data_IF_347377771208
#
_entry.id   IF_347377771208
#
_cell.length_a   1.000
_cell.length_b   1.000
_cell.length_c   1.000
_cell.angle_alpha   90.00
_cell.angle_beta   90.00
_cell.angle_gamma   90.00
#
_symmetry.space_group_name_H-M   'P 1'
#
loop_
_entity.id
_entity.type
_entity.pdbx_description
1 polymer ?
#
# COMPACT_ATOMS: atom_id res chain seq x y z
N UNK A 1 9.75 -18.16 53.78
CA UNK A 1 10.88 -17.12 53.36
C UNK A 1 11.07 -17.42 51.76
N UNK A 2 11.47 -18.66 51.53
CA UNK A 2 11.87 -19.17 49.87
C UNK A 2 11.10 -18.86 48.92
N UNK A 3 9.64 -19.45 49.59
CA UNK A 3 8.42 -19.45 48.55
C UNK A 3 8.12 -17.84 48.27
N UNK A 4 7.83 -17.06 49.31
CA UNK A 4 7.92 -15.49 48.34
C UNK A 4 9.03 -14.90 47.51
N UNK A 5 10.28 -14.92 48.07
CA UNK A 5 11.15 -14.68 47.20
C UNK A 5 10.71 -15.34 45.19
N UNK A 6 10.68 -16.44 45.59
CA UNK A 6 9.90 -16.97 44.01
C UNK A 6 8.83 -16.08 43.32
N UNK A 7 7.71 -16.21 43.93
CA UNK A 7 7.00 -15.12 43.72
C UNK A 7 7.26 -13.97 43.69
N UNK A 8 8.01 -13.06 43.78
CA UNK A 8 8.36 -12.16 43.36
C UNK A 8 9.47 -12.05 42.41
N UNK A 9 9.95 -13.13 42.52
CA UNK A 9 10.75 -13.55 40.91
C UNK A 9 10.16 -13.29 39.32
N UNK A 10 8.75 -14.63 39.92
CA UNK A 10 7.55 -15.01 38.77
C UNK A 10 7.15 -13.63 38.52
N UNK A 11 7.08 -12.91 39.40
CA UNK A 11 6.30 -11.46 39.13
C UNK A 11 7.34 -10.81 38.55
N UNK A 12 8.31 -10.64 38.79
CA UNK A 12 9.10 -9.60 37.86
C UNK A 12 9.80 -10.01 36.41
N UNK A 13 9.62 -11.42 36.33
CA UNK A 13 9.80 -11.80 34.72
C UNK A 13 8.50 -11.92 34.17
N UNK A 14 6.89 -12.06 34.60
CA UNK A 14 5.75 -11.63 33.78
C UNK A 14 5.65 -9.97 33.89
N UNK A 15 6.01 -9.20 34.51
CA UNK A 15 6.02 -7.57 34.37
C UNK A 15 7.17 -7.18 33.06
N UNK A 16 7.99 -8.02 32.68
CA UNK A 16 8.94 -7.15 32.14
C UNK A 16 8.59 -7.10 30.58
N UNK A 17 7.39 -7.47 29.76
CA UNK A 17 7.59 -7.70 28.43
C UNK A 17 6.04 -7.55 28.07
N UNK A 18 5.57 -6.37 27.56
CA UNK A 18 4.39 -5.16 26.62
C UNK A 18 5.40 -4.26 25.92
N UNK A 19 6.67 -4.49 25.43
CA UNK A 19 6.66 -3.62 24.27
C UNK A 19 5.76 -3.92 23.24
N UNK A 20 4.77 -3.00 22.91
CA UNK A 20 4.66 -2.63 21.71
C UNK A 20 5.35 -2.62 20.41
N UNK A 21 5.17 -3.62 20.00
CA UNK A 21 6.03 -3.42 18.91
C UNK A 21 5.31 -2.86 17.78
N UNK A 22 5.55 -1.97 17.90
CA UNK A 22 5.14 -0.85 16.35
C UNK A 22 5.96 -1.43 15.35
N UNK A 23 4.99 -1.81 15.06
CA UNK A 23 5.50 -2.13 13.14
C UNK A 23 5.33 -1.15 12.21
N UNK A 24 6.75 -0.64 12.29
CA UNK A 24 7.32 0.62 11.56
C UNK A 24 7.00 0.27 9.73
N UNK A 25 6.02 1.14 9.38
CA UNK A 25 5.69 1.10 7.76
C UNK A 25 7.11 0.07 7.08
N UNK A 26 7.31 -0.14 6.10
CA UNK A 26 8.51 -0.01 5.23
C UNK A 26 8.54 0.85 4.58
N UNK A 27 9.97 1.73 4.25
CA UNK A 27 10.11 2.63 3.44
C UNK A 27 9.44 2.20 1.94
N UNK A 28 8.78 3.45 1.35
CA UNK A 28 8.29 2.79 0.16
C UNK A 28 8.98 3.03 -1.23
N UNK A 29 9.20 2.25 -2.55
CA UNK A 29 10.25 2.70 -3.36
C UNK A 29 10.32 4.13 -3.82
N UNK A 30 11.49 4.89 -3.98
CA UNK A 30 11.61 5.96 -4.22
C UNK A 30 11.12 6.84 -5.99
N UNK A 31 11.23 5.74 -6.74
CA UNK A 31 11.20 5.63 -7.58
C UNK A 31 9.70 5.27 -8.10
N UNK A 32 8.77 5.50 -7.17
CA UNK A 32 7.30 5.37 -7.60
C UNK A 32 6.70 6.61 -8.07
N UNK A 33 6.01 6.61 -9.26
CA UNK A 33 5.04 8.14 -9.70
C UNK A 33 4.20 8.55 -8.11
N UNK A 34 3.85 7.99 -7.38
CA UNK A 34 2.93 8.60 -6.73
C UNK A 34 3.62 9.61 -6.07
N UNK A 35 4.89 10.07 -5.35
CA UNK A 35 5.79 10.97 -5.19
C UNK A 35 5.59 12.11 -6.24
N UNK A 36 5.73 12.43 -7.54
CA UNK A 36 4.94 12.96 -8.73
C UNK A 36 3.73 13.36 -8.50
N UNK A 37 2.79 12.75 -8.38
CA UNK A 37 1.14 13.05 -8.16
C UNK A 37 1.18 13.99 -6.46
N UNK A 38 1.66 13.45 -5.54
CA UNK A 38 1.63 14.33 -4.50
C UNK A 38 2.47 15.66 -4.64
N UNK A 39 3.67 15.69 -5.61
CA UNK A 39 4.22 16.57 -5.35
C UNK A 39 2.80 17.77 -6.37
N UNK A 40 2.58 17.19 -7.31
CA UNK A 40 1.47 18.27 -8.23
C UNK A 40 0.42 17.94 -7.38
N UNK A 41 -0.28 17.76 -6.75
CA UNK A 41 -1.07 18.37 -5.18
C UNK A 41 -1.35 19.22 -4.43
N UNK A 42 0.48 19.56 -4.19
CA UNK A 42 1.02 20.48 -3.30
C UNK A 42 1.15 21.47 -3.91
N UNK A 43 1.66 21.64 -5.54
CA UNK A 43 1.94 22.66 -6.11
C UNK A 43 0.51 23.08 -6.91
N UNK A 44 -0.64 22.54 -6.20
CA UNK A 44 -2.48 22.90 -6.87
C UNK A 44 -2.61 23.94 -5.32
N UNK A 45 -2.18 23.52 -4.41
CA UNK A 45 -2.22 23.86 -3.20
C UNK A 45 -3.44 22.70 -2.78
N UNK A 46 -3.83 21.67 -2.92
CA UNK A 46 -4.71 20.61 -2.80
C UNK A 46 -4.47 19.51 -1.65
N UNK A 47 -2.89 19.89 -1.36
CA UNK A 47 -2.38 19.88 -0.07
C UNK A 47 -1.34 20.54 0.39
N UNK A 48 -1.14 20.43 1.39
CA UNK A 48 0.05 21.42 1.95
C UNK A 48 1.37 20.96 2.75
N UNK A 49 2.14 21.29 3.25
CA UNK A 49 3.52 20.68 3.87
C UNK A 49 3.82 19.12 3.48
N UNK A 50 3.80 18.47 2.14
CA UNK A 50 4.32 17.53 1.67
C UNK A 50 5.85 16.92 2.02
N UNK A 51 6.61 18.86 1.30
CA UNK A 51 8.32 18.43 2.03
C UNK A 51 8.86 18.50 3.60
N UNK A 52 8.19 18.75 4.01
CA UNK A 52 8.35 18.57 6.00
C UNK A 52 8.76 16.95 5.88
N UNK A 53 8.63 15.94 4.91
CA UNK A 53 8.78 14.50 4.73
C UNK A 53 9.93 14.01 4.07
N UNK A 54 11.23 14.16 4.09
CA UNK A 54 12.31 13.46 3.14
C UNK A 54 11.63 12.08 2.77
N UNK A 55 12.18 12.18 1.39
CA UNK A 55 12.01 10.99 0.49
C UNK A 55 12.74 9.51 1.23
N UNK A 56 12.40 8.57 1.46
CA UNK A 56 11.32 7.92 1.30
C UNK A 56 10.15 7.72 1.96
N UNK A 57 9.18 8.13 1.77
CA UNK A 57 7.93 7.97 3.22
C UNK A 57 7.40 6.69 2.73
N UNK A 58 6.93 6.29 4.09
CA UNK A 58 6.31 5.20 4.57
C UNK A 58 5.39 4.71 3.42
N UNK A 59 4.33 3.49 3.96
CA UNK A 59 3.10 3.65 3.10
C UNK A 59 1.78 4.09 4.17
N UNK A 60 1.79 4.05 4.75
CA UNK A 60 0.87 5.05 6.10
C UNK A 60 1.21 6.67 5.41
N UNK A 61 2.13 7.01 5.79
CA UNK A 61 2.22 8.53 5.28
C UNK A 61 1.58 8.76 3.80
N UNK A 62 2.09 8.34 2.97
CA UNK A 62 1.28 8.48 1.56
C UNK A 62 -0.33 7.99 1.43
N UNK A 63 -0.78 7.23 2.34
CA UNK A 63 -2.49 7.19 2.45
C UNK A 63 -2.48 8.32 3.37
N UNK A 64 -2.45 8.85 4.46
CA UNK A 64 -2.27 9.99 4.82
C UNK A 64 -3.15 11.02 3.85
N UNK A 65 -1.62 11.32 2.97
CA UNK A 65 -1.87 12.14 1.78
C UNK A 65 -3.24 11.94 1.39
N UNK A 66 -3.55 10.66 0.56
CA UNK A 66 -4.37 10.26 -0.11
C UNK A 66 -5.19 10.75 0.10
N UNK A 67 -5.75 10.06 1.88
CA UNK A 67 -6.69 10.39 2.76
C UNK A 67 -7.28 11.96 2.73
N UNK A 68 -6.36 12.88 2.87
CA UNK A 68 -6.74 14.28 2.56
C UNK A 68 -7.35 14.50 1.51
N UNK A 69 -6.65 14.56 0.60
CA UNK A 69 -7.65 14.93 -0.51
C UNK A 69 -8.85 13.88 -1.13
N UNK A 70 -9.60 12.74 -0.61
CA UNK A 70 -9.75 11.97 -0.78
C UNK A 70 -11.41 12.50 0.13
N UNK A 71 -10.91 12.84 1.65
CA UNK A 71 -11.83 13.53 2.44
C UNK A 71 -12.65 14.64 1.60
N UNK A 72 -11.45 15.77 1.46
CA UNK A 72 -12.11 17.11 0.41
C UNK A 72 -12.80 17.27 -0.23
N UNK A 73 -14.27 17.28 -0.57
CA UNK A 73 -14.76 17.33 -1.96
C UNK A 73 -14.77 18.43 -2.88
N UNK A 74 -14.20 19.62 -2.36
CA UNK A 74 -13.72 20.70 -3.15
C UNK A 74 -12.09 20.12 -3.67
N UNK A 75 -11.18 19.73 -3.23
CA UNK A 75 -9.94 18.88 -3.63
C UNK A 75 -10.47 17.99 -4.66
N UNK A 76 -11.39 17.02 -4.92
CA UNK A 76 -11.89 16.30 -6.01
C UNK A 76 -12.12 16.62 -7.42
N UNK A 77 -12.93 18.17 -6.79
CA UNK A 77 -13.34 18.64 -8.25
C UNK A 77 -12.43 19.32 -8.32
N UNK A 78 -11.26 19.97 -7.99
CA UNK A 78 -10.51 20.64 -8.89
C UNK A 78 -9.34 19.38 -9.29
N UNK A 79 -9.40 18.51 -8.96
CA UNK A 79 -8.95 16.97 -10.15
C UNK A 79 -9.12 17.01 -11.70
N UNK A 80 -8.48 17.26 -12.73
CA UNK A 80 -8.71 16.67 -14.10
C UNK A 80 -8.88 15.35 -14.07
N UNK A 81 -9.09 14.92 -15.72
CA UNK A 81 -9.78 13.25 -15.74
C UNK A 81 -8.46 12.72 -15.52
N UNK A 82 -7.33 12.33 -16.00
CA UNK A 82 -5.99 11.80 -15.58
C UNK A 82 -5.51 11.89 -14.18
N UNK A 83 -5.79 13.05 -13.24
CA UNK A 83 -5.75 12.86 -11.87
C UNK A 83 -6.72 12.50 -11.16
N UNK A 84 -7.71 12.08 -11.46
CA UNK A 84 -8.69 11.42 -10.80
C UNK A 84 -8.85 10.32 -10.96
N UNK A 85 -8.18 9.57 -12.07
CA UNK A 85 -7.56 8.42 -12.25
C UNK A 85 -6.75 8.01 -12.11
N UNK A 86 -5.70 9.08 -11.78
CA UNK A 86 -4.29 8.65 -10.59
C UNK A 86 -4.74 8.42 -9.70
N UNK A 87 -5.30 8.97 -8.86
CA UNK A 87 -5.83 8.97 -7.56
C UNK A 87 -6.33 8.00 -7.39
N UNK A 88 -7.71 7.14 -8.32
CA UNK A 88 -8.22 6.02 -8.01
C UNK A 88 -7.51 5.23 -8.06
N UNK A 89 -6.58 5.08 -9.18
CA UNK A 89 -5.02 3.77 -9.14
C UNK A 89 -4.35 3.45 -8.09
N UNK A 90 -4.10 5.05 -7.17
CA UNK A 90 -3.68 5.04 -5.80
C UNK A 90 -3.94 4.71 -4.53
N UNK A 91 -5.32 4.92 -4.88
CA UNK A 91 -6.94 4.45 -3.96
C UNK A 91 -6.45 2.92 -3.53
N UNK A 92 -6.69 2.31 -4.70
CA UNK A 92 -6.67 0.86 -4.79
C UNK A 92 -5.09 0.24 -4.23
N UNK A 93 -4.29 1.04 -4.81
CA UNK A 93 -2.48 0.25 -4.65
C UNK A 93 -2.45 0.39 -2.51
N UNK A 94 -3.02 1.51 -2.00
CA UNK A 94 -2.64 1.97 -0.98
C UNK A 94 -3.89 1.89 0.26
N UNK A 95 -5.22 0.72 0.02
CA UNK A 95 -6.36 0.63 0.12
C UNK A 95 -6.17 -0.20 1.08
N UNK A 96 -5.27 -1.00 1.69
CA UNK A 96 -5.01 -1.73 3.27
C UNK A 96 -4.28 -0.64 4.16
N UNK A 97 -3.80 0.29 3.39
CA UNK A 97 -3.36 1.71 4.53
C UNK A 97 -4.50 2.70 4.70
N UNK A 98 -5.65 3.00 3.80
CA UNK A 98 -6.90 3.68 3.70
C UNK A 98 -7.71 3.54 5.15
N UNK A 99 -8.50 4.78 5.80
CA UNK A 99 -9.76 4.69 6.45
C UNK A 99 -10.72 3.53 5.74
N UNK A 100 -11.34 2.90 6.01
CA UNK A 100 -12.37 1.90 6.23
C UNK A 100 -13.42 3.06 5.15
N UNK A 101 -13.81 4.29 5.75
CA UNK A 101 -14.24 4.60 3.96
C UNK A 101 -13.74 4.60 3.04
N UNK A 102 -12.77 4.82 2.88
CA UNK A 102 -12.42 5.20 0.99
C UNK A 102 -12.25 3.48 0.66
N UNK A 103 -11.77 2.46 1.97
CA UNK A 103 -11.62 1.17 0.95
C UNK A 103 -12.82 0.73 0.43
N UNK A 104 -13.92 0.75 1.44
CA UNK A 104 -15.17 0.22 0.70
C UNK A 104 -15.32 1.27 -0.56
N UNK A 105 -15.05 2.37 -0.71
CA UNK A 105 -15.39 3.31 -1.92
C UNK A 105 -14.59 3.33 -3.04
N UNK A 106 -13.31 2.91 -2.85
CA UNK A 106 -12.02 1.87 -3.72
C UNK A 106 -12.86 0.61 -4.28
N UNK A 107 -13.03 -0.62 -3.57
CA UNK A 107 -13.66 -1.53 -4.12
C UNK A 107 -14.87 -1.42 -5.25
N UNK A 108 -16.09 -0.75 -4.67
CA UNK A 108 -17.27 -0.38 -5.51
C UNK A 108 -17.12 0.34 -6.97
N UNK A 109 -15.75 1.20 -7.19
CA UNK A 109 -15.28 2.23 -7.97
C UNK A 109 -14.28 1.57 -8.98
N UNK A 110 -13.36 -0.16 -8.27
CA UNK A 110 -12.64 -0.61 -8.94
C UNK A 110 -12.94 -1.06 -10.52
N UNK A 111 -12.66 -0.73 -11.81
CA UNK A 111 -12.85 -0.88 -12.62
C UNK A 111 -13.21 -2.65 -13.26
N UNK A 112 -13.99 -2.52 -13.99
CA UNK A 112 -14.05 -3.97 -15.20
C UNK A 112 -12.75 -4.95 -15.24
N UNK A 113 -11.68 -3.95 -15.42
CA UNK A 113 -10.46 -4.09 -15.80
C UNK A 113 -9.65 -5.38 -14.48
N UNK A 114 -10.31 -5.48 -13.54
CA UNK A 114 -10.22 -6.08 -12.06
C UNK A 114 -10.42 -7.62 -12.59
N UNK A 115 -11.31 -7.64 -13.22
CA UNK A 115 -12.12 -8.73 -13.65
C UNK A 115 -11.51 -9.94 -14.74
N UNK A 116 -10.38 -9.54 -15.13
CA UNK A 116 -9.01 -9.95 -16.08
C UNK A 116 -7.80 -10.62 -15.47
N UNK A 117 -7.32 -10.01 -14.37
CA UNK A 117 -6.85 -11.01 -13.24
C UNK A 117 -7.48 -12.12 -12.72
N UNK A 118 -8.34 -12.52 -12.77
CA UNK A 118 -9.03 -13.48 -11.91
C UNK A 118 -8.22 -14.91 -13.02
N UNK A 119 -7.71 -15.44 -12.71
CA UNK A 119 -7.20 -16.73 -13.41
C UNK A 119 -8.71 -17.17 -13.09
N UNK A 120 -9.24 -17.55 -14.76
CA UNK A 120 -10.74 -18.05 -15.09
C UNK A 120 -10.47 -19.49 -14.35
N UNK A 121 -10.00 -20.25 -13.96
CA UNK A 121 -10.48 -21.39 -13.89
C UNK A 121 -10.20 -21.73 -11.71
N UNK A 122 -9.05 -21.03 -11.85
CA UNK A 122 -9.06 -20.76 -9.49
C UNK A 122 -9.98 -20.18 -9.30
N UNK A 123 -10.57 -18.88 -10.29
CA UNK A 123 -11.72 -17.96 -8.95
C UNK A 123 -13.06 -18.80 -9.34
N UNK A 124 -13.16 -19.97 -10.37
CA UNK A 124 -14.41 -20.87 -10.30
C UNK A 124 -14.17 -21.74 -9.16
N UNK A 125 -13.39 -22.26 -8.27
CA UNK A 125 -13.24 -23.07 -7.65
C UNK A 125 -12.55 -22.31 -5.76
N UNK A 126 -12.23 -21.39 -5.79
CA UNK A 126 -12.36 -20.81 -4.58
C UNK A 126 -12.61 -18.97 -4.82
N UNK A 127 -14.34 -19.17 -5.21
CA UNK A 127 -14.62 -17.80 -5.40
C UNK A 127 -14.78 -17.08 -3.83
N UNK A 128 -13.94 -16.04 -3.74
CA UNK A 128 -14.24 -14.88 -2.34
C UNK A 128 -13.26 -15.22 -1.73
N UNK A 129 -12.08 -16.44 -1.57
CA UNK A 129 -11.17 -16.59 -0.99
C UNK A 129 -9.52 -15.72 -1.40
N UNK A 130 -9.92 -15.52 -2.94
CA UNK A 130 -8.97 -15.37 -3.72
C UNK A 130 -9.30 -13.97 -3.76
N UNK A 131 -8.27 -13.08 -4.18
CA UNK A 131 -8.54 -11.35 -4.35
C UNK A 131 -9.80 -10.70 -3.65
N UNK A 132 -9.49 -11.30 -2.67
CA UNK A 132 -10.19 -10.56 -1.09
C UNK A 132 -10.48 -8.97 -1.40
N UNK A 133 -8.97 -8.72 -1.50
CA UNK A 133 -8.58 -7.29 -1.26
C UNK A 133 -8.07 -6.65 -2.74
N UNK A 134 -8.82 -7.27 -3.70
CA UNK A 134 -8.81 -7.11 -5.46
C UNK A 134 -7.40 -6.80 -6.09
N UNK A 135 -6.24 -7.02 -5.50
CA UNK A 135 -4.99 -6.85 -5.67
C UNK A 135 -4.23 -8.25 -5.42
N UNK A 136 -4.08 -8.45 -4.35
CA UNK A 136 -3.48 -9.88 -3.94
C UNK A 136 -4.26 -11.20 -3.91
N UNK A 137 -3.90 -11.94 -4.45
CA UNK A 137 -4.89 -13.81 -4.80
C UNK A 137 -4.72 -13.97 -3.19
N UNK A 138 -3.95 -14.29 -2.20
CA UNK A 138 -3.98 -14.18 -1.17
C UNK A 138 -3.07 -13.23 0.25
N UNK A 139 -3.76 -12.24 1.46
CA UNK A 139 -3.53 -11.84 2.10
C UNK A 139 -4.03 -12.68 3.02
N UNK A 140 -3.01 -12.54 4.69
CA UNK A 140 -3.26 -12.88 5.57
C UNK A 140 -2.57 -11.58 6.31
N UNK A 141 -3.22 -10.39 7.53
CA UNK A 141 -3.16 -9.38 7.66
C UNK A 141 -3.19 -9.79 9.52
N UNK A 142 -2.41 -10.30 10.25
CA UNK A 142 -2.42 -10.10 11.69
C UNK A 142 -1.60 -8.73 12.10
N UNK A 143 -1.63 -8.30 13.84
CA UNK A 143 -1.45 -7.29 14.06
C UNK A 143 0.23 -6.53 13.73
N UNK A 144 1.28 -7.74 13.57
CA UNK A 144 2.53 -7.66 13.51
C UNK A 144 3.17 -7.69 12.01
N UNK A 145 2.08 -8.23 11.31
CA UNK A 145 2.65 -8.81 9.78
C UNK A 145 1.79 -9.04 9.07
N UNK A 146 2.31 -8.65 7.47
CA UNK A 146 1.09 -8.98 6.47
C UNK A 146 1.94 -10.25 5.71
N UNK A 147 1.33 -11.04 5.46
CA UNK A 147 1.42 -12.64 4.57
C UNK A 147 0.92 -12.20 3.26
N UNK A 148 1.81 -12.30 2.18
CA UNK A 148 0.89 -11.97 1.04
C UNK A 148 1.17 -13.16 0.08
N UNK A 149 0.72 -14.12 -1.17
CA UNK A 149 1.07 -14.85 -1.65
C UNK A 149 0.22 -14.25 -3.26
N UNK A 150 1.21 -14.07 -3.97
CA UNK A 150 1.16 -13.32 -5.55
C UNK A 150 1.67 -14.41 -6.38
N UNK A 151 1.14 -15.11 -7.19
CA UNK A 151 2.09 -16.27 -8.13
C UNK A 151 2.24 -15.37 -9.32
N UNK A 152 2.97 -14.95 -9.93
CA UNK A 152 3.73 -14.51 -10.80
C UNK A 152 3.44 -15.34 -12.21
N UNK A 153 2.57 -15.62 -13.35
CA UNK A 153 2.53 -16.78 -13.72
C UNK A 153 3.22 -16.31 -15.32
N UNK A 154 3.64 -15.05 -15.66
CA UNK A 154 3.53 -14.34 -17.07
C UNK A 154 4.75 -13.14 -16.27
N UNK A 155 6.07 -13.66 -17.33
CA UNK A 155 6.96 -12.99 -16.87
C UNK A 155 7.46 -12.31 -18.50
N UNK A 156 7.16 -11.16 -19.17
CA UNK A 156 8.06 -10.50 -20.24
C UNK A 156 9.48 -10.44 -20.24
N UNK A 157 9.87 -11.28 -20.55
CA UNK A 157 11.52 -11.57 -20.87
C UNK A 157 11.48 -10.18 -21.93
N UNK A 158 11.98 -8.92 -21.47
CA UNK A 158 12.38 -7.81 -22.14
C UNK A 158 13.73 -8.01 -22.30
N UNK A 159 14.20 -8.40 -23.29
CA UNK A 159 15.57 -8.82 -24.32
C UNK A 159 15.55 -7.46 -24.96
N UNK A 160 16.78 -6.59 -23.82
CA UNK A 160 17.15 -5.64 -24.34
C UNK A 160 18.24 -6.08 -25.33
N UNK A 161 18.05 -5.76 -26.91
CA UNK A 161 19.33 -5.49 -28.21
C UNK A 161 20.12 -4.76 -26.98
N UNK A 162 21.48 -4.98 -26.70
CA UNK A 162 22.61 -3.87 -26.72
C UNK A 162 22.86 -3.46 -28.08
N UNK A 163 22.37 -1.93 -28.38
CA UNK A 163 23.21 -1.73 -29.84
C UNK A 163 24.06 -0.76 -29.14
N UNK A 164 25.52 -2.23 -29.85
CA UNK A 164 27.08 -1.89 -30.17
C UNK A 164 26.80 -0.90 -31.20
N UNK A 165 26.94 0.67 -30.58
CA UNK A 165 27.24 1.58 -31.64
C UNK A 165 28.74 1.11 -32.23
N UNK A 166 28.72 1.04 -33.27
CA UNK A 166 29.27 0.89 -34.41
C UNK A 166 30.32 2.23 -34.09
N UNK A 167 31.36 2.48 -33.68
CA UNK A 167 32.50 3.48 -33.98
C UNK A 167 32.71 3.88 -35.53
N UNK A 168 32.19 4.58 -35.94
CA UNK A 168 32.57 5.39 -36.86
C UNK A 168 34.71 5.63 -36.64
N UNK A 169 35.20 4.76 -37.55
CA UNK A 169 36.53 5.50 -38.40
C UNK A 169 36.60 5.04 -39.42
#
# INVERSE_FOLDING_TARGET
MQRIKFLVVVILILSGGTTALHAQSPPFPTNHWVYDFLERMEVKGILTNIFDGTRPMSRDEIAGYLSQILSDPQSLTRLNSVEKRQLHYLTLEFRDYLAPEFREKALKAAPRLMKYRRMGFLSKIFPNHLYTNGRNLFQYLEEDFLAVLDPVLYRSGFWAKTDTGTSAR
#
